data_IF_832616846698
#
_entry.id   IF_832616846698
#
_cell.length_a   1.000
_cell.length_b   1.000
_cell.length_c   1.000
_cell.angle_alpha   90.00
_cell.angle_beta   90.00
_cell.angle_gamma   90.00
#
_symmetry.space_group_name_H-M   'P 1'
#
loop_
_entity.id
_entity.type
_entity.pdbx_description
1 polymer ?
#
# COMPACT_ATOMS: atom_id res chain seq x y z
N UNK A 1 -18.06 -42.14 4.42
CA UNK A 1 -16.76 -41.61 5.78
C UNK A 1 -16.51 -40.52 4.84
N UNK A 2 -16.54 -38.77 5.04
CA UNK A 2 -16.05 -38.18 4.21
C UNK A 2 -14.49 -37.86 4.63
N UNK A 3 -13.67 -38.31 3.88
CA UNK A 3 -12.35 -38.10 4.04
C UNK A 3 -11.81 -36.37 4.68
N UNK A 4 -11.84 -36.39 5.73
CA UNK A 4 -11.61 -34.93 6.40
C UNK A 4 -9.93 -34.38 5.94
N UNK A 5 -10.07 -33.13 4.82
CA UNK A 5 -8.56 -32.55 4.67
C UNK A 5 -7.90 -31.83 5.74
N UNK A 6 -7.01 -31.91 6.05
CA UNK A 6 -6.50 -31.20 6.96
C UNK A 6 -5.86 -29.73 6.30
N UNK A 7 -5.77 -28.78 6.66
CA UNK A 7 -4.89 -27.74 5.98
C UNK A 7 -4.07 -27.19 6.93
N UNK A 8 -2.92 -26.15 6.76
CA UNK A 8 -2.01 -25.33 7.31
C UNK A 8 -2.38 -24.77 7.53
N UNK A 9 -2.73 -23.73 9.43
CA UNK A 9 -2.90 -22.38 9.43
C UNK A 9 -1.68 -21.84 10.43
N UNK A 10 -1.35 -20.84 10.46
CA UNK A 10 0.09 -20.14 10.71
C UNK A 10 -0.94 -18.83 11.96
N UNK A 11 -0.85 -18.91 12.79
CA UNK A 11 -1.39 -18.14 14.36
C UNK A 11 -0.65 -17.11 13.87
N UNK A 12 -1.72 -15.77 13.72
CA UNK A 12 -1.49 -14.17 13.86
C UNK A 12 -1.45 -13.47 14.88
N UNK A 13 -0.88 -12.43 14.65
CA UNK A 13 -0.97 -11.57 16.15
C UNK A 13 -2.24 -11.85 16.11
N UNK A 14 -2.81 -11.52 17.05
CA UNK A 14 -4.34 -11.44 18.08
C UNK A 14 -5.41 -12.31 18.07
N UNK A 15 -4.40 -13.87 17.47
CA UNK A 15 -5.74 -15.29 17.23
C UNK A 15 -5.67 -16.00 18.56
N UNK A 16 -7.12 -16.09 18.74
CA UNK A 16 -7.19 -17.24 19.68
C UNK A 16 -7.45 -18.46 19.10
N UNK A 17 -7.36 -19.41 20.28
CA UNK A 17 -7.76 -20.95 19.29
C UNK A 17 -9.37 -20.90 19.19
N UNK A 18 -10.08 -19.87 20.39
CA UNK A 18 -11.53 -20.07 19.91
C UNK A 18 -12.42 -19.40 18.55
N UNK A 19 -10.90 -17.95 18.18
CA UNK A 19 -11.35 -17.73 16.93
C UNK A 19 -11.02 -18.28 16.13
N UNK A 20 -10.03 -19.16 16.18
CA UNK A 20 -9.62 -20.11 14.91
C UNK A 20 -10.59 -21.70 15.12
N UNK A 21 -10.95 -21.92 15.34
CA UNK A 21 -11.75 -22.91 15.55
C UNK A 21 -12.86 -22.22 15.11
N UNK A 22 -13.88 -21.18 15.50
CA UNK A 22 -14.74 -20.65 14.75
C UNK A 22 -14.49 -20.72 13.16
N UNK A 23 -14.05 -20.01 13.09
CA UNK A 23 -12.91 -19.83 11.40
C UNK A 23 -13.15 -21.31 10.69
N UNK A 24 -12.76 -22.31 10.83
CA UNK A 24 -12.55 -23.73 10.23
C UNK A 24 -13.70 -24.06 10.71
N UNK A 25 -15.04 -23.69 11.53
CA UNK A 25 -16.16 -24.81 11.96
C UNK A 25 -15.85 -25.77 12.68
N UNK A 26 -15.31 -25.65 13.27
CA UNK A 26 -14.72 -26.40 14.45
C UNK A 26 -15.19 -25.84 15.70
N UNK A 27 -14.50 -26.84 16.79
CA UNK A 27 -14.52 -26.86 18.66
C UNK A 27 -13.20 -26.60 18.57
N UNK A 28 -12.98 -25.56 19.76
CA UNK A 28 -11.81 -25.19 20.53
C UNK A 28 -11.55 -27.17 20.92
N UNK A 29 -12.26 -27.73 21.81
CA UNK A 29 -11.74 -29.10 22.14
C UNK A 29 -11.20 -29.69 21.24
N UNK A 30 -11.94 -29.84 19.60
CA UNK A 30 -11.15 -30.24 18.66
C UNK A 30 -10.18 -30.09 18.03
N UNK A 31 -10.16 -28.91 17.70
CA UNK A 31 -8.70 -27.88 17.38
C UNK A 31 -7.84 -28.08 18.14
N UNK A 32 -7.73 -28.01 19.59
CA UNK A 32 -6.81 -28.08 20.57
C UNK A 32 -6.09 -29.68 20.63
N UNK A 33 -7.17 -30.57 20.70
CA UNK A 33 -6.59 -32.22 20.59
C UNK A 33 -6.46 -32.64 19.02
N UNK A 34 -6.46 -31.85 17.77
CA UNK A 34 -6.28 -32.22 16.57
C UNK A 34 -4.73 -31.66 16.88
N UNK A 35 -4.08 -30.79 17.11
CA UNK A 35 -3.08 -29.98 17.30
C UNK A 35 -2.10 -30.75 18.77
N UNK A 36 -2.75 -31.54 19.91
CA UNK A 36 -1.84 -31.23 20.89
C UNK A 36 -1.65 -30.24 21.73
N UNK A 37 -2.60 -29.40 21.97
CA UNK A 37 -2.57 -28.15 22.77
C UNK A 37 -3.33 -28.60 23.82
N UNK A 38 -2.31 -28.67 24.96
CA UNK A 38 -2.59 -28.82 26.56
C UNK A 38 -3.85 -27.69 26.93
N UNK A 39 -3.01 -26.59 26.54
CA UNK A 39 -3.98 -25.25 27.22
C UNK A 39 -4.27 -24.60 25.63
N UNK A 40 -5.73 -24.60 25.70
CA UNK A 40 -6.31 -23.54 24.67
C UNK A 40 -5.58 -22.23 24.36
N UNK A 41 -5.38 -21.48 25.92
CA UNK A 41 -5.44 -19.97 25.83
C UNK A 41 -3.70 -19.85 25.24
N UNK A 42 -2.74 -21.07 25.67
CA UNK A 42 -1.28 -20.69 25.08
C UNK A 42 -0.85 -20.93 23.41
N UNK A 43 -1.48 -20.08 22.85
CA UNK A 43 -1.22 -20.16 21.31
C UNK A 43 -0.38 -19.25 20.78
N UNK A 44 0.80 -19.15 20.28
CA UNK A 44 1.76 -18.37 19.94
C UNK A 44 1.98 -17.79 18.64
N UNK A 45 2.11 -16.51 18.53
CA UNK A 45 2.05 -16.18 17.04
C UNK A 45 3.44 -16.71 16.43
N UNK A 46 2.71 -17.05 14.86
CA UNK A 46 3.79 -17.73 13.71
C UNK A 46 3.99 -19.46 14.42
N UNK A 47 2.88 -19.63 15.11
CA UNK A 47 2.79 -21.02 15.76
C UNK A 47 2.10 -22.21 14.57
N UNK A 48 2.29 -23.02 13.89
CA UNK A 48 1.13 -23.33 12.79
C UNK A 48 0.59 -24.59 13.42
N UNK A 49 -0.45 -24.63 13.14
CA UNK A 49 -1.53 -25.86 13.52
C UNK A 49 -2.39 -26.40 12.33
N UNK A 50 -2.60 -27.63 12.37
CA UNK A 50 -3.23 -28.62 11.39
C UNK A 50 -4.90 -28.01 11.55
N UNK A 51 -5.80 -27.81 10.68
CA UNK A 51 -7.13 -26.84 10.98
C UNK A 51 -7.81 -28.02 10.14
N UNK A 52 -9.53 -28.36 10.40
CA UNK A 52 -9.98 -29.02 9.08
C UNK A 52 -10.36 -28.39 8.47
N UNK A 53 -10.55 -28.90 7.33
CA UNK A 53 -11.23 -28.04 5.98
C UNK A 53 -12.30 -28.86 5.73
N UNK A 54 -13.84 -28.61 5.68
CA UNK A 54 -14.74 -29.36 5.16
C UNK A 54 -14.54 -29.14 3.69
N UNK A 55 -14.37 -30.12 2.75
CA UNK A 55 -14.48 -30.29 1.71
C UNK A 55 -15.79 -29.39 0.84
N UNK A 56 -14.99 -28.91 -0.38
CA UNK A 56 -15.76 -28.13 -1.13
C UNK A 56 -17.05 -27.59 -0.76
N UNK A 57 -16.54 -26.65 0.20
CA UNK A 57 -17.77 -25.28 0.21
C UNK A 57 -16.47 -23.98 0.85
N UNK A 58 -17.44 -22.70 0.08
CA UNK A 58 -16.50 -21.69 0.31
C UNK A 58 -16.73 -21.36 1.24
N UNK A 59 -15.65 -20.23 2.43
CA UNK A 59 -15.57 -20.27 3.45
C UNK A 59 -16.67 -19.55 3.05
N UNK A 60 -17.68 -19.45 4.81
CA UNK A 60 -18.69 -18.54 4.92
C UNK A 60 -18.22 -17.07 4.91
N UNK A 61 -19.22 -15.93 3.83
CA UNK A 61 -18.63 -14.84 3.93
C UNK A 61 -18.57 -13.78 4.94
N UNK A 62 -17.72 -13.34 4.69
CA UNK A 62 -16.97 -12.04 5.66
C UNK A 62 -18.09 -11.66 6.48
N UNK A 63 -18.89 -11.11 7.92
CA UNK A 63 -19.71 -10.43 8.56
C UNK A 63 -20.22 -9.36 7.94
N UNK A 64 -20.68 -8.76 7.36
CA UNK A 64 -21.41 -7.60 6.77
C UNK A 64 -21.42 -6.48 7.70
N UNK A 65 -21.26 -6.59 9.37
CA UNK A 65 -21.35 -6.44 10.52
C UNK A 65 -20.73 -6.55 11.75
N UNK A 66 -19.82 -5.20 12.28
CA UNK A 66 -19.75 -5.73 13.73
C UNK A 66 -19.62 -4.99 14.88
N UNK A 67 -19.95 -5.71 16.15
CA UNK A 67 -20.45 -4.71 17.21
C UNK A 67 -19.11 -4.43 17.48
N UNK A 68 -18.81 -3.15 18.08
CA UNK A 68 -17.25 -2.66 18.79
C UNK A 68 -17.38 -2.88 20.85
N UNK A 69 -16.21 -3.81 20.71
CA UNK A 69 -15.82 -4.12 22.09
C UNK A 69 -15.13 -3.82 23.13
N UNK A 70 -14.98 -3.78 23.94
CA UNK A 70 -14.29 -3.11 25.39
C UNK A 70 -12.81 -3.34 24.97
N UNK A 71 -11.77 -2.65 24.29
CA UNK A 71 -10.40 -2.49 23.53
C UNK A 71 -10.19 -2.48 22.28
N UNK A 72 -11.34 -2.38 21.51
CA UNK A 72 -11.41 -2.37 20.30
C UNK A 72 -10.41 -1.02 19.80
N UNK A 73 -9.91 -0.91 18.78
CA UNK A 73 -9.55 -0.33 17.97
C UNK A 73 -10.23 -0.97 16.27
N UNK A 74 -10.25 0.51 15.52
CA UNK A 74 -10.62 0.76 14.19
C UNK A 74 -9.36 -0.27 13.53
N UNK A 75 -8.04 -0.38 13.77
CA UNK A 75 -7.25 -1.09 13.03
C UNK A 75 -6.93 -2.25 13.42
N UNK A 76 -7.00 -3.03 14.90
CA UNK A 76 -7.74 -4.17 15.16
C UNK A 76 -8.88 -4.68 14.26
N UNK A 77 -10.15 -4.12 14.30
CA UNK A 77 -11.13 -4.60 13.49
C UNK A 77 -11.18 -4.79 12.38
N UNK A 78 -10.08 -3.67 11.57
CA UNK A 78 -10.00 -3.72 10.16
C UNK A 78 -9.07 -4.69 9.63
N UNK A 79 -7.85 -5.24 10.56
CA UNK A 79 -7.28 -6.63 10.30
C UNK A 79 -7.86 -7.77 10.17
N UNK A 80 -8.20 -7.55 11.53
CA UNK A 80 -9.35 -9.23 11.56
C UNK A 80 -10.06 -9.40 10.73
N UNK A 81 -10.66 -8.21 9.91
CA UNK A 81 -11.65 -8.61 9.06
C UNK A 81 -11.21 -8.43 7.48
N UNK A 82 -9.76 -8.54 7.35
CA UNK A 82 -8.82 -8.29 6.40
C UNK A 82 -9.49 -6.73 5.18
N UNK A 83 -9.99 -5.83 5.77
CA UNK A 83 -9.89 -4.85 5.12
C UNK A 83 -8.87 -3.60 5.77
N UNK A 84 -9.60 -2.36 5.49
CA UNK A 84 -8.84 -1.35 5.99
C UNK A 84 -9.73 -0.55 6.91
N UNK A 85 -8.83 0.06 7.91
CA UNK A 85 -9.10 1.15 8.85
C UNK A 85 -10.10 2.42 8.12
N UNK A 86 -9.30 3.07 6.78
CA UNK A 86 -10.27 3.47 6.10
C UNK A 86 -11.58 3.07 5.27
N UNK A 87 -11.25 2.06 4.85
CA UNK A 87 -13.16 1.37 3.99
C UNK A 87 -13.74 0.79 5.39
N UNK A 88 -13.64 1.09 6.55
CA UNK A 88 -14.37 0.90 7.58
C UNK A 88 -14.79 2.05 8.31
N UNK A 89 -14.10 3.05 8.09
CA UNK A 89 -14.05 4.16 8.75
C UNK A 89 -14.82 5.28 7.49
N UNK A 90 -14.79 4.80 6.39
CA UNK A 90 -15.51 5.88 5.26
C UNK A 90 -17.01 4.90 5.26
N UNK A 91 -17.21 3.43 5.22
CA UNK A 91 -18.68 3.21 5.57
C UNK A 91 -19.69 3.61 6.04
N UNK A 92 -18.46 3.91 7.48
CA UNK A 92 -19.59 4.45 9.09
C UNK A 92 -19.34 5.62 9.14
N UNK A 93 -18.89 6.28 8.27
CA UNK A 93 -18.53 8.11 7.88
C UNK A 93 -17.89 8.32 9.39
N UNK A 94 -17.06 7.73 9.79
CA UNK A 94 -15.95 8.39 10.75
C UNK A 94 -15.31 9.00 10.61
N UNK A 95 -15.18 10.08 10.73
CA UNK A 95 -14.41 11.49 10.39
C UNK A 95 -12.77 10.95 11.01
N UNK A 96 -12.78 10.62 12.27
CA UNK A 96 -11.73 10.12 13.20
C UNK A 96 -11.43 8.59 13.09
N UNK A 97 -10.92 7.85 12.81
CA UNK A 97 -10.70 6.88 12.76
C UNK A 97 -10.09 6.05 14.16
N UNK A 98 -9.51 6.99 15.31
CA UNK A 98 -9.25 6.73 16.60
C UNK A 98 -10.06 7.16 17.32
N UNK A 99 -11.28 7.49 17.02
CA UNK A 99 -12.38 7.34 18.24
C UNK A 99 -13.99 6.84 17.56
N UNK A 100 -13.71 5.04 18.21
CA UNK A 100 -14.76 4.77 18.02
C UNK A 100 -15.19 3.98 19.51
N UNK A 101 -16.39 4.13 19.89
CA UNK A 101 -17.25 3.53 21.16
C UNK A 101 -18.18 2.35 21.59
N UNK A 102 -17.29 1.31 22.67
CA UNK A 102 -18.04 0.73 23.01
C UNK A 102 -19.57 0.39 22.50
N UNK A 103 -19.69 -0.66 21.84
CA UNK A 103 -21.02 -0.39 21.47
C UNK A 103 -21.59 -0.12 19.97
N UNK A 104 -20.99 0.48 19.65
CA UNK A 104 -20.77 0.63 17.65
C UNK A 104 -20.68 0.26 17.17
N UNK A 105 -22.23 -0.25 15.78
CA UNK A 105 -22.13 -1.44 15.28
C UNK A 105 -21.50 -0.38 13.68
N UNK A 106 -20.13 -1.23 12.98
CA UNK A 106 -19.82 -0.64 12.47
C UNK A 106 -20.31 -1.44 10.86
N UNK A 107 -19.86 -1.10 9.62
CA UNK A 107 -20.43 -2.13 8.26
C UNK A 107 -18.97 -2.00 7.73
N UNK A 108 -18.94 -3.25 7.59
CA UNK A 108 -17.44 -3.93 7.19
C UNK A 108 -17.68 -4.41 5.84
N UNK A 109 -18.38 -4.35 5.24
CA UNK A 109 -18.40 -5.08 3.35
C UNK A 109 -20.07 -4.30 3.07
N UNK A 110 -19.86 -4.02 1.90
CA UNK A 110 -20.82 -3.22 1.22
C UNK A 110 -22.24 -4.21 0.17
N UNK A 111 -23.32 -4.53 0.41
CA UNK A 111 -24.56 -4.46 -0.25
C UNK A 111 -24.41 -3.82 -1.33
N UNK A 112 -24.54 -3.37 -2.28
CA UNK A 112 -25.00 -3.10 -3.57
C UNK A 112 -24.73 -3.36 -5.10
N UNK A 113 -26.01 -3.67 -5.27
CA UNK A 113 -26.29 -4.43 -7.12
C UNK A 113 -27.42 -2.98 -7.83
N UNK A 114 -26.25 -2.54 -8.09
CA UNK A 114 -27.45 -1.85 -9.14
C UNK A 114 -26.78 -1.02 -10.05
N UNK A 115 -27.19 -0.61 -11.77
CA UNK A 115 -27.08 -0.99 -12.83
C UNK A 115 -26.70 0.41 -13.52
N UNK A 116 -26.07 0.31 -15.10
CA UNK A 116 -25.41 1.20 -15.52
C UNK A 116 -25.53 2.17 -16.17
N UNK A 117 -24.44 3.39 -16.22
CA UNK A 117 -25.04 4.49 -16.66
C UNK A 117 -24.10 4.83 -18.23
N UNK A 118 -24.55 4.40 -19.71
CA UNK A 118 -23.69 4.72 -20.83
C UNK A 118 -22.37 5.54 -21.20
N UNK A 119 -21.45 5.17 -21.23
CA UNK A 119 -20.53 5.68 -21.41
C UNK A 119 -19.77 5.09 -22.94
N UNK A 120 -19.22 5.74 -24.03
CA UNK A 120 -18.79 5.04 -25.16
C UNK A 120 -17.40 4.50 -25.13
N UNK A 121 -17.18 3.25 -26.05
CA UNK A 121 -16.25 2.08 -25.97
C UNK A 121 -15.01 2.98 -26.36
N UNK A 122 -14.16 3.10 -25.46
CA UNK A 122 -12.67 2.79 -25.08
C UNK A 122 -12.09 1.71 -24.95
N UNK A 123 -11.90 0.58 -25.15
CA UNK A 123 -11.44 -0.58 -25.34
C UNK A 123 -11.14 -0.62 -23.60
N UNK A 124 -11.48 -1.12 -22.46
CA UNK A 124 -11.15 -1.29 -21.28
C UNK A 124 -9.95 -2.05 -20.95
N UNK A 125 -8.80 -1.70 -20.97
CA UNK A 125 -7.59 -3.00 -20.18
C UNK A 125 -7.92 -3.18 -18.91
N UNK A 126 -7.61 -4.84 -18.66
CA UNK A 126 -7.82 -5.16 -17.30
C UNK A 126 -7.64 -4.23 -16.07
N UNK A 127 -8.46 -3.57 -15.39
CA UNK A 127 -8.54 -2.47 -14.60
C UNK A 127 -7.52 -3.55 -13.29
N UNK A 128 -6.75 -4.27 -13.36
CA UNK A 128 -6.02 -4.89 -12.54
C UNK A 128 -4.81 -5.21 -12.95
N UNK A 129 -4.34 -5.03 -14.45
CA UNK A 129 -3.18 -5.70 -15.58
C UNK A 129 -1.94 -4.32 -14.96
N UNK A 130 -0.81 -4.99 -14.71
CA UNK A 130 0.26 -4.54 -14.68
C UNK A 130 0.73 -2.80 -15.83
N UNK A 131 1.53 -2.03 -15.48
CA UNK A 131 1.34 -1.18 -16.75
C UNK A 131 2.62 -1.55 -17.59
N UNK A 132 2.41 -1.85 -19.26
CA UNK A 132 2.82 -1.91 -19.73
C UNK A 132 3.90 -1.34 -20.62
N UNK A 133 5.57 -1.82 -21.29
CA UNK A 133 6.17 -0.87 -21.89
C UNK A 133 5.52 -0.12 -22.26
N UNK A 134 4.61 -0.76 -23.26
CA UNK A 134 4.37 0.75 -24.32
C UNK A 134 3.75 1.88 -23.58
N UNK A 135 2.83 1.53 -22.88
CA UNK A 135 1.92 2.48 -22.03
C UNK A 135 2.80 3.06 -21.29
N UNK A 136 4.00 2.96 -20.82
CA UNK A 136 5.46 3.62 -19.59
C UNK A 136 5.93 4.89 -20.70
N UNK A 137 5.88 4.33 -21.76
CA UNK A 137 6.50 4.86 -23.11
C UNK A 137 5.58 6.12 -23.69
N UNK A 138 4.30 6.14 -23.57
CA UNK A 138 3.47 6.96 -23.88
C UNK A 138 3.40 8.15 -23.22
N UNK A 139 3.41 8.03 -21.88
CA UNK A 139 3.80 8.71 -20.45
C UNK A 139 4.96 9.50 -20.51
N UNK A 140 5.99 8.49 -20.69
CA UNK A 140 7.56 8.40 -20.48
C UNK A 140 8.48 8.62 -21.51
N UNK A 141 8.15 9.28 -22.64
CA UNK A 141 9.40 9.07 -23.64
C UNK A 141 10.39 9.15 -23.30
N UNK A 142 11.34 9.82 -22.72
CA UNK A 142 12.35 9.72 -22.18
C UNK A 142 12.60 8.13 -21.25
N UNK A 143 12.03 8.03 -20.83
CA UNK A 143 12.36 6.68 -20.07
C UNK A 143 12.64 5.06 -21.05
N UNK A 144 12.72 5.77 -22.45
CA UNK A 144 13.51 4.64 -23.36
C UNK A 144 14.26 4.17 -22.97
N UNK A 145 15.30 4.41 -22.68
CA UNK A 145 16.79 3.83 -22.36
C UNK A 145 16.37 2.57 -21.29
N UNK A 146 15.97 3.21 -20.51
CA UNK A 146 15.95 2.56 -19.35
C UNK A 146 14.66 1.92 -19.00
N UNK A 147 13.13 1.81 -19.65
CA UNK A 147 11.77 1.31 -19.52
C UNK A 147 12.41 -0.39 -18.98
N UNK A 148 13.11 -1.02 -19.97
CA UNK A 148 13.11 -2.25 -20.15
C UNK A 148 13.43 -2.98 -18.53
N UNK A 149 14.64 -2.06 -17.89
CA UNK A 149 14.85 -2.74 -16.40
C UNK A 149 14.15 -1.86 -15.09
N UNK A 150 13.75 -0.39 -15.66
CA UNK A 150 12.85 -0.31 -14.67
C UNK A 150 11.50 -0.89 -14.42
N UNK A 151 10.53 -1.05 -15.39
CA UNK A 151 9.12 -1.64 -15.70
C UNK A 151 9.07 -2.60 -14.41
N UNK A 152 9.38 -3.67 -14.45
CA UNK A 152 9.46 -4.70 -13.57
C UNK A 152 9.31 -4.26 -12.24
N UNK A 153 10.02 -3.48 -11.36
CA UNK A 153 10.15 -2.86 -10.19
C UNK A 153 9.14 -1.87 -9.84
N UNK A 154 8.94 -1.11 -11.01
CA UNK A 154 7.78 0.00 -10.77
C UNK A 154 6.46 -0.50 -10.70
N UNK A 155 5.93 -1.93 -11.82
CA UNK A 155 4.97 -2.45 -11.12
C UNK A 155 5.18 -3.20 -9.83
N UNK A 156 6.20 -3.89 -9.30
CA UNK A 156 5.72 -4.36 -8.07
C UNK A 156 5.81 -3.10 -7.40
N UNK A 157 6.33 -2.04 -7.00
CA UNK A 157 6.02 -0.81 -6.30
C UNK A 157 4.65 -0.60 -6.45
N UNK A 158 4.50 -0.38 -7.93
CA UNK A 158 2.66 -0.03 -7.36
C UNK A 158 1.80 -1.36 -6.65
N UNK A 159 2.12 -2.61 -7.17
CA UNK A 159 1.27 -3.28 -6.77
C UNK A 159 1.44 -3.57 -4.72
N UNK A 160 2.87 -3.19 -4.48
CA UNK A 160 3.01 -2.75 -2.77
C UNK A 160 2.16 -1.67 -2.41
N UNK A 161 2.22 -0.82 -3.12
CA UNK A 161 1.53 0.25 -2.28
C UNK A 161 -0.23 0.17 -2.90
N UNK A 162 -0.36 -0.88 -3.14
CA UNK A 162 -2.21 -0.99 -3.90
C UNK A 162 -2.95 0.07 -4.91
N UNK A 163 -1.73 0.09 -5.78
CA UNK A 163 -2.21 1.45 -6.97
C UNK A 163 -2.82 0.56 -7.86
N UNK A 164 -3.82 -0.01 -7.25
CA UNK A 164 -4.65 -0.95 -8.50
C UNK A 164 -5.26 -0.27 -9.24
N UNK A 165 -5.92 0.71 -8.95
CA UNK A 165 -7.09 1.36 -9.57
C UNK A 165 -5.76 2.14 -11.20
N UNK A 166 -6.84 2.84 -12.21
CA UNK A 166 -6.11 3.41 -13.39
C UNK A 166 -5.87 5.22 -13.31
N UNK A 167 -6.60 5.25 -12.21
CA UNK A 167 -6.26 6.62 -11.54
C UNK A 167 -5.15 6.68 -10.93
N UNK A 168 -5.07 6.05 -9.51
CA UNK A 168 -4.23 5.92 -9.02
C UNK A 168 -2.75 5.96 -9.61
N UNK A 169 -2.96 5.41 -10.65
CA UNK A 169 -1.41 5.04 -11.47
C UNK A 169 -0.93 5.97 -11.92
N UNK A 170 -1.73 6.34 -13.04
CA UNK A 170 -1.64 7.58 -13.90
C UNK A 170 -1.44 8.83 -12.81
N UNK A 171 -2.08 9.42 -11.72
CA UNK A 171 -1.64 10.20 -10.66
C UNK A 171 -0.12 10.26 -10.03
N UNK A 172 0.14 8.59 -10.03
CA UNK A 172 1.25 8.47 -9.32
C UNK A 172 2.67 8.24 -10.58
N UNK A 173 2.36 8.08 -11.88
CA UNK A 173 3.08 8.23 -12.72
C UNK A 173 3.72 9.43 -13.12
N UNK A 174 2.13 10.52 -13.00
CA UNK A 174 2.56 11.91 -13.66
C UNK A 174 3.76 12.78 -12.41
N UNK A 175 3.49 12.06 -11.40
CA UNK A 175 4.43 12.67 -10.30
C UNK A 175 5.70 12.29 -10.59
N UNK A 176 5.88 11.04 -10.44
CA UNK A 176 7.06 10.42 -10.91
C UNK A 176 7.73 11.25 -12.26
N UNK A 177 7.27 11.01 -13.27
CA UNK A 177 7.30 11.58 -14.53
C UNK A 177 7.87 13.46 -14.41
N UNK A 178 7.30 14.03 -13.64
CA UNK A 178 8.23 15.41 -13.34
C UNK A 178 9.11 14.96 -12.33
N UNK A 179 9.38 14.54 -11.38
CA UNK A 179 10.48 14.23 -9.89
C UNK A 179 11.34 13.95 -10.65
N UNK A 180 11.40 13.02 -11.55
CA UNK A 180 12.83 12.53 -12.42
C UNK A 180 12.98 12.99 -13.61
N UNK A 181 12.18 13.63 -14.49
CA UNK A 181 12.65 14.01 -15.59
C UNK A 181 12.41 12.67 -16.10
N UNK A 182 10.88 12.26 -16.39
CA UNK A 182 10.42 10.86 -16.96
C UNK A 182 11.81 9.53 -16.77
N UNK A 183 11.73 9.53 -15.45
CA UNK A 183 13.09 8.65 -15.16
C UNK A 183 14.34 8.45 -15.82
N UNK A 184 14.67 9.64 -16.35
CA UNK A 184 15.93 9.95 -16.74
C UNK A 184 16.74 9.75 -15.54
N UNK A 185 16.37 10.28 -14.37
CA UNK A 185 17.70 10.42 -13.30
C UNK A 185 16.68 9.58 -12.07
N UNK A 186 17.64 8.84 -11.13
CA UNK A 186 17.59 8.20 -10.48
C UNK A 186 18.20 8.50 -8.72
N UNK A 187 19.06 9.77 -9.32
CA UNK A 187 19.67 10.26 -8.09
C UNK A 187 20.19 11.76 -8.61
N UNK A 188 20.31 12.66 -7.65
CA UNK A 188 20.45 14.06 -8.12
C UNK A 188 21.73 14.22 -8.57
N UNK A 189 22.33 15.32 -9.63
CA UNK A 189 23.18 15.51 -9.89
C UNK A 189 23.82 16.43 -9.22
N UNK A 190 23.28 16.91 -7.99
CA UNK A 190 23.48 17.95 -7.03
C UNK A 190 24.90 17.18 -5.91
N UNK A 191 25.34 18.15 -5.40
CA UNK A 191 26.51 17.25 -4.36
C UNK A 191 25.63 17.03 -3.22
N UNK A 192 24.73 17.52 -2.85
CA UNK A 192 23.68 17.47 -2.20
C UNK A 192 24.19 18.03 -0.54
N UNK A 193 25.64 18.58 -0.68
CA UNK A 193 26.22 19.69 0.36
C UNK A 193 25.52 20.87 0.73
N UNK A 194 24.82 21.12 0.01
CA UNK A 194 23.73 22.46 0.39
C UNK A 194 22.28 22.04 2.01
N UNK A 195 22.57 20.55 1.53
CA UNK A 195 21.61 20.05 2.64
C UNK A 195 22.09 19.84 4.60
N UNK A 196 23.54 19.83 4.18
CA UNK A 196 24.26 19.63 5.25
C UNK A 196 23.72 20.71 6.65
N UNK A 197 23.95 20.33 8.01
CA UNK A 197 22.95 20.59 9.07
C UNK A 197 21.90 21.33 9.26
N UNK A 198 21.03 20.94 7.58
CA UNK A 198 19.68 21.35 7.92
C UNK A 198 18.73 19.87 9.12
N UNK A 199 18.27 20.87 10.29
CA UNK A 199 17.74 20.11 11.45
C UNK A 199 16.42 19.41 10.67
N UNK A 200 15.22 20.40 10.31
CA UNK A 200 14.62 19.79 9.43
C UNK A 200 14.44 18.71 8.47
N UNK A 201 15.41 18.46 8.26
CA UNK A 201 15.80 17.14 7.01
C UNK A 201 16.48 15.86 8.43
N UNK A 202 16.69 16.72 9.53
CA UNK A 202 17.38 15.29 10.24
C UNK A 202 18.89 15.14 9.82
N UNK A 203 19.96 16.04 9.48
CA UNK A 203 20.98 16.07 9.05
C UNK A 203 21.56 16.80 10.09
N UNK A 204 21.88 16.11 11.50
CA UNK A 204 22.57 16.80 12.18
C UNK A 204 24.35 16.21 12.78
N UNK A 205 24.50 15.15 11.82
CA UNK A 205 25.83 14.66 12.10
C UNK A 205 26.76 15.30 10.70
N UNK A 206 28.09 15.74 10.77
CA UNK A 206 28.66 16.06 10.03
C UNK A 206 28.58 15.04 8.63
N UNK A 207 28.82 15.74 7.64
CA UNK A 207 28.50 14.45 6.31
C UNK A 207 27.27 14.33 5.85
N UNK A 208 26.10 14.92 6.44
CA UNK A 208 24.91 14.32 6.34
C UNK A 208 24.01 14.62 5.08
N UNK A 209 24.60 15.79 4.43
CA UNK A 209 24.24 16.56 3.45
C UNK A 209 24.11 15.63 2.48
N UNK A 210 25.51 15.51 2.32
CA UNK A 210 25.98 14.50 0.71
C UNK A 210 25.25 13.13 0.42
N UNK A 211 25.35 12.35 2.38
CA UNK A 211 25.32 11.28 2.76
C UNK A 211 23.77 11.18 2.38
N UNK A 212 22.67 11.90 2.18
CA UNK A 212 21.53 11.94 2.46
C UNK A 212 20.78 12.76 1.27
N UNK A 213 21.41 12.76 0.52
CA UNK A 213 20.86 13.99 -0.92
C UNK A 213 19.79 12.99 -1.78
N UNK A 214 19.51 13.77 -2.44
CA UNK A 214 18.08 13.48 -3.25
C UNK A 214 18.12 11.92 -4.32
N UNK A 215 17.74 11.53 -3.81
CA UNK A 215 17.95 9.56 -4.49
C UNK A 215 16.27 9.17 -4.24
N UNK A 216 16.22 8.52 -5.73
CA UNK A 216 15.00 7.81 -6.60
C UNK A 216 14.50 8.81 -7.54
N UNK A 217 13.11 8.51 -7.76
CA UNK A 217 12.24 9.27 -8.95
C UNK A 217 11.36 9.68 -7.87
N UNK A 218 11.11 10.18 -6.82
CA UNK A 218 10.57 10.91 -5.97
C UNK A 218 11.45 11.86 -5.19
N UNK A 219 12.87 11.74 -5.57
CA UNK A 219 13.63 12.27 -4.86
C UNK A 219 14.19 12.65 -3.26
N UNK A 220 13.83 11.41 -2.17
CA UNK A 220 13.77 11.45 -1.60
C UNK A 220 14.80 11.72 -0.56
N UNK A 221 15.52 13.03 0.32
CA UNK A 221 16.38 13.58 0.62
C UNK A 221 16.08 13.79 2.77
N UNK A 222 17.32 13.90 2.96
CA UNK A 222 17.63 13.88 4.44
C UNK A 222 17.35 12.91 5.34
N UNK A 223 18.23 12.74 6.23
CA UNK A 223 18.63 11.28 7.18
C UNK A 223 17.52 10.89 7.74
N UNK A 224 16.71 11.97 8.24
CA UNK A 224 15.27 11.58 8.84
C UNK A 224 14.37 10.80 7.87
N UNK A 225 13.89 10.92 6.69
CA UNK A 225 13.13 10.45 5.64
C UNK A 225 13.81 9.24 5.21
N UNK A 226 15.07 8.91 5.12
CA UNK A 226 15.66 7.89 4.77
C UNK A 226 16.01 6.54 5.72
N UNK A 227 15.95 6.96 7.63
CA UNK A 227 15.52 6.59 8.28
C UNK A 227 13.85 5.95 8.30
N UNK A 228 12.90 7.02 8.20
CA UNK A 228 11.68 6.03 8.33
C UNK A 228 11.43 5.50 6.90
N UNK A 229 11.78 5.81 5.57
CA UNK A 229 11.48 4.59 4.68
C UNK A 229 12.14 3.71 4.71
N UNK A 230 13.16 3.23 5.61
CA UNK A 230 14.37 2.25 5.68
C UNK A 230 13.40 1.21 6.17
N UNK A 231 12.88 1.63 7.81
CA UNK A 231 12.28 1.20 8.52
C UNK A 231 11.07 0.86 8.08
N UNK A 232 10.15 1.61 7.09
CA UNK A 232 8.96 0.64 6.60
C UNK A 232 8.81 -0.19 5.75
N UNK A 233 9.95 -0.22 5.03
CA UNK A 233 10.30 -1.26 3.68
C UNK A 233 11.23 -2.43 4.52
N UNK A 234 11.97 -2.20 5.45
CA UNK A 234 12.91 -3.32 5.95
C UNK A 234 13.92 -3.19 5.33
N UNK A 235 14.46 -2.30 5.10
CA UNK A 235 15.86 -1.93 3.98
C UNK A 235 16.67 -1.13 5.23
N UNK A 236 17.96 -1.52 5.36
CA UNK A 236 18.51 -0.17 5.99
C UNK A 236 19.32 0.97 4.93
N UNK A 237 18.21 2.00 4.90
CA UNK A 237 18.77 2.94 4.28
C UNK A 237 19.59 3.90 4.48
N UNK A 238 20.10 4.03 6.10
CA UNK A 238 20.96 4.73 6.77
C UNK A 238 22.06 4.29 6.91
N UNK A 239 22.31 2.93 6.47
CA UNK A 239 23.71 2.31 6.35
C UNK A 239 23.80 2.36 4.75
N UNK A 240 23.04 1.97 4.27
CA UNK A 240 23.25 1.81 2.84
C UNK A 240 22.17 2.89 1.66
N UNK A 241 22.41 4.15 1.71
CA UNK A 241 21.48 5.91 1.73
C UNK A 241 21.56 5.21 -0.35
N UNK A 242 22.40 4.92 -0.96
CA UNK A 242 22.77 4.69 -2.55
C UNK A 242 21.70 3.72 -2.93
N UNK A 243 21.50 2.90 -1.96
CA UNK A 243 20.23 1.86 -2.28
C UNK A 243 18.50 2.67 -2.90
N UNK A 244 18.51 3.88 -2.56
CA UNK A 244 17.69 4.61 -2.68
C UNK A 244 17.47 5.24 -4.64
N UNK A 245 18.60 5.38 -4.50
CA UNK A 245 18.63 5.04 -6.47
C UNK A 245 18.60 3.67 -7.27
N UNK A 246 18.65 2.78 -6.84
CA UNK A 246 18.83 0.99 -7.04
C UNK A 246 17.34 1.05 -7.80
N UNK A 247 16.62 0.80 -8.70
CA UNK A 247 15.52 0.22 -9.36
C UNK A 247 14.60 -0.30 -8.24
N UNK A 248 15.06 -1.62 -7.70
CA UNK A 248 14.27 -2.07 -7.21
C UNK A 248 13.85 -1.41 -5.66
N UNK A 249 14.80 -0.40 -4.91
CA UNK A 249 14.22 -0.19 -3.49
C UNK A 249 13.81 1.78 -4.01
N UNK A 250 14.43 2.55 -4.60
CA UNK A 250 13.86 3.11 -5.00
C UNK A 250 12.09 3.43 -5.61
N UNK A 251 11.82 2.71 -6.26
CA UNK A 251 10.74 2.52 -6.83
C UNK A 251 9.58 2.45 -5.47
N UNK A 252 9.90 1.34 -4.64
CA UNK A 252 9.52 1.47 -3.56
C UNK A 252 9.55 2.04 -2.28
N UNK A 253 10.33 3.08 -2.54
CA UNK A 253 10.46 4.23 -1.80
C UNK A 253 9.19 4.97 -2.00
N UNK A 254 9.08 5.10 -3.59
CA UNK A 254 8.34 6.39 -4.13
C UNK A 254 6.51 5.81 -3.65
N UNK A 255 6.88 4.48 -3.99
CA UNK A 255 5.46 3.84 -2.88
C UNK A 255 5.11 4.23 -1.99
N UNK A 256 6.21 3.98 -0.67
CA UNK A 256 5.79 4.34 0.13
C UNK A 256 5.64 5.71 0.45
N UNK A 257 6.23 6.07 0.10
CA UNK A 257 5.97 7.85 0.08
C UNK A 257 4.73 8.38 -0.20
N UNK A 258 4.29 8.33 -1.14
CA UNK A 258 2.86 8.08 -2.28
C UNK A 258 1.83 7.96 -0.56
N UNK A 259 1.84 6.21 -0.34
CA UNK A 259 0.72 5.65 0.68
C UNK A 259 0.77 6.39 2.04
N UNK A 260 2.32 6.50 2.64
CA UNK A 260 2.47 7.52 4.02
C UNK A 260 1.66 8.83 4.07
N UNK A 261 1.43 9.71 2.90
CA UNK A 261 0.68 10.70 2.70
C UNK A 261 -0.66 10.44 2.51
N UNK A 262 -1.48 9.53 2.35
CA UNK A 262 -3.10 8.90 1.70
C UNK A 262 -3.26 9.53 0.10
N UNK A 263 -2.09 9.05 -0.60
CA UNK A 263 -2.37 10.02 -1.93
C UNK A 263 -3.18 9.05 -2.74
N UNK A 264 -3.49 7.83 -2.24
CA UNK A 264 -4.40 6.99 -3.03
C UNK A 264 -5.58 7.39 -3.49
N UNK A 265 -6.25 7.68 -1.50
CA UNK A 265 -7.49 8.30 -1.88
C UNK A 265 -7.86 10.20 -2.75
N UNK A 266 -6.79 11.01 -2.27
CA UNK A 266 -6.54 12.13 -3.53
C UNK A 266 -6.69 11.60 -4.71
N UNK A 267 -5.74 10.51 -5.18
CA UNK A 267 -6.34 9.96 -7.11
C UNK A 267 -7.42 9.26 -7.45
N UNK A 268 -7.96 8.33 -6.22
CA UNK A 268 -9.36 8.20 -6.92
C UNK A 268 -10.62 9.55 -6.44
N UNK A 269 -10.13 10.48 -6.00
CA UNK A 269 -11.17 11.79 -6.34
C UNK A 269 -10.58 12.47 -7.03
N UNK A 270 -9.97 12.10 -8.06
CA UNK A 270 -8.81 12.84 -8.73
C UNK A 270 -8.58 14.49 -8.22
N UNK A 271 -8.27 14.49 -7.34
CA UNK A 271 -7.64 15.56 -6.21
C UNK A 271 -6.00 16.30 -6.62
N UNK A 272 -5.92 15.78 -7.92
CA UNK A 272 -4.18 16.08 -8.60
C UNK A 272 -3.67 17.50 -7.79
N UNK A 273 -4.25 18.11 -7.62
CA UNK A 273 -3.78 19.48 -7.44
C UNK A 273 -3.55 19.33 -6.08
N UNK A 274 -4.25 18.45 -5.00
CA UNK A 274 -4.09 18.36 -3.72
C UNK A 274 -2.91 17.61 -3.36
N UNK A 275 -2.58 16.17 -4.31
CA UNK A 275 -1.72 15.39 -4.33
C UNK A 275 -0.53 16.32 -4.95
N UNK A 276 0.03 17.27 -5.60
CA UNK A 276 1.16 17.93 -5.99
C UNK A 276 1.05 19.41 -4.79
N UNK A 277 0.61 19.93 -4.23
CA UNK A 277 1.21 19.90 -2.81
C UNK A 277 1.28 19.49 -1.78
N UNK A 278 1.19 18.43 -1.87
CA UNK A 278 1.45 17.47 -0.82
C UNK A 278 2.78 17.08 -0.83
N UNK A 279 3.22 16.55 -1.91
CA UNK A 279 4.64 15.96 -2.78
C UNK A 279 5.86 17.40 -2.28
N UNK A 280 5.19 18.35 -3.07
CA UNK A 280 5.97 19.62 -2.99
C UNK A 280 6.16 20.85 -2.05
N UNK A 281 5.17 21.10 -1.06
CA UNK A 281 4.57 21.81 -0.75
C UNK A 281 4.17 23.06 -1.36
N UNK A 282 3.97 23.09 -2.27
CA UNK A 282 3.21 24.02 -3.46
C UNK A 282 2.79 23.33 -4.73
N UNK A 283 2.55 24.00 -5.96
CA UNK A 283 2.22 23.87 -7.20
C UNK A 283 3.42 24.17 -8.47
N UNK A 284 4.82 23.75 -7.32
CA UNK A 284 5.71 23.96 -8.47
C UNK A 284 5.56 22.79 -9.41
N UNK A 285 5.86 23.33 -10.78
CA UNK A 285 5.52 22.40 -12.36
C UNK A 285 4.35 21.94 -12.58
N UNK A 286 3.40 22.53 -12.20
CA UNK A 286 1.84 22.22 -12.61
C UNK A 286 1.97 21.84 -13.24
N UNK A 287 2.04 22.84 -14.45
CA UNK A 287 1.51 22.86 -16.03
C UNK A 287 2.00 21.69 -16.76
N UNK A 288 3.14 21.18 -16.09
CA UNK A 288 3.70 19.69 -16.60
C UNK A 288 3.38 18.93 -16.09
N UNK A 289 3.07 18.70 -14.90
CA UNK A 289 2.81 17.94 -13.69
C UNK A 289 1.37 17.33 -14.40
N UNK A 290 0.34 18.43 -14.85
CA UNK A 290 -0.92 18.01 -15.42
C UNK A 290 -1.17 17.75 -16.76
N UNK A 291 0.08 18.03 -17.76
CA UNK A 291 0.16 17.39 -19.31
C UNK A 291 0.59 15.65 -18.35
N UNK A 292 1.59 15.41 -17.95
CA UNK A 292 2.08 13.94 -17.72
C UNK A 292 0.29 13.41 -16.85
N UNK A 293 -0.20 14.00 -16.20
CA UNK A 293 -1.67 13.02 -15.54
C UNK A 293 -2.32 13.06 -16.70
N UNK A 294 -2.42 13.85 -17.30
CA UNK A 294 -3.91 14.21 -18.81
C UNK A 294 -3.21 12.84 -20.07
N UNK A 295 -1.97 12.38 -20.37
CA UNK A 295 -1.58 11.41 -21.03
C UNK A 295 -1.52 10.26 -19.91
N UNK A 296 -1.36 9.84 -18.71
CA UNK A 296 -1.46 8.95 -18.24
C UNK A 296 -3.15 8.37 -17.61
N UNK A 297 -4.08 9.32 -17.70
CA UNK A 297 -5.41 9.05 -17.60
C UNK A 297 -6.17 8.64 -18.95
N UNK A 298 -5.85 9.11 -19.76
CA UNK A 298 -5.72 8.79 -21.54
C UNK A 298 -5.16 7.10 -21.77
N UNK A 299 -4.17 7.25 -21.30
CA UNK A 299 -3.39 5.92 -21.80
C UNK A 299 -3.44 4.70 -20.88
N UNK A 300 -4.21 4.78 -19.70
CA UNK A 300 -4.46 4.16 -18.80
C UNK A 300 -6.10 3.32 -18.43
N UNK A 301 -6.54 4.47 -19.25
CA UNK A 301 -8.51 3.85 -19.46
C UNK A 301 -9.20 4.64 -18.27
N UNK A 302 -8.31 5.55 -17.68
CA UNK A 302 -9.04 5.95 -16.38
C UNK A 302 -9.88 7.55 -16.45
#
# INVERSE_FOLDING_TARGET
>A
MTKQVLSRYTVQPGDTLGAIAGHFGTSVGALARLNHIADPNLIRVGQVLSVPHPGNTPPPPPPTHYTVQPGDTLGAIAARFHTSVQAIAHRNHIANPNLIHVGQVLQLTGSDVSPPRVVVAVRPGPKTADVTRAQLLVIMPLARPRAADYLPHLNVAMREAAMISPLRRAAFLAQLAHESAQLQFMEELASGAEYEGRRDLGNTQPGDGVRFKGRGPIQLTGRNNYRVAGRALGIDLLANPHRAADPDVGFRVAGWFWTSRGLNDLADRQQFDAITRRINGGLNGKAERDRYYAVALRELGA
#
